data_IF_589466394836
#
_entry.id   IF_589466394836
#
_cell.length_a   1.000
_cell.length_b   1.000
_cell.length_c   1.000
_cell.angle_alpha   90.00
_cell.angle_beta   90.00
_cell.angle_gamma   90.00
#
_symmetry.space_group_name_H-M   'P 1'
#
loop_
_entity.id
_entity.type
_entity.pdbx_description
1 polymer ?
#
# COMPACT_ATOMS: atom_id res chain seq x y z
N UNK A 1 -18.86 16.24 -3.81
CA UNK A 1 -18.63 16.33 -4.93
C UNK A 1 -17.36 16.32 -5.70
N UNK A 2 -17.08 15.75 -7.49
CA UNK A 2 -15.97 15.41 -7.90
C UNK A 2 -15.48 16.75 -7.91
N UNK A 3 -13.23 16.54 -7.80
CA UNK A 3 -12.96 16.68 -7.88
C UNK A 3 -12.12 16.76 -9.81
N UNK A 4 -12.73 17.88 -10.79
CA UNK A 4 -12.47 17.71 -12.15
C UNK A 4 -10.87 18.72 -12.57
N UNK A 5 -10.41 18.22 -12.89
CA UNK A 5 -9.12 19.29 -13.73
C UNK A 5 -8.73 18.54 -15.57
N UNK A 6 -9.80 18.23 -15.72
CA UNK A 6 -9.03 17.96 -17.35
C UNK A 6 -9.25 19.19 -18.24
N UNK A 7 -8.44 19.38 -18.67
CA UNK A 7 -8.24 20.66 -19.71
C UNK A 7 -7.57 21.53 -18.81
N UNK A 8 -7.13 21.33 -17.90
CA UNK A 8 -5.86 22.55 -17.37
C UNK A 8 -4.93 22.35 -17.89
N UNK A 9 -4.54 23.98 -18.50
CA UNK A 9 -3.27 23.84 -19.26
C UNK A 9 -2.29 24.85 -18.05
N UNK A 10 -1.26 25.14 -18.42
CA UNK A 10 0.06 25.80 -18.34
C UNK A 10 0.41 25.72 -16.69
N UNK A 11 0.35 23.81 -16.61
CA UNK A 11 0.44 23.60 -15.50
C UNK A 11 0.37 24.11 -13.74
N UNK A 12 -0.85 23.93 -13.47
CA UNK A 12 -1.08 24.08 -12.83
C UNK A 12 -0.29 23.44 -10.97
N UNK A 13 -0.17 24.92 -10.24
CA UNK A 13 0.04 23.85 -8.57
C UNK A 13 -0.72 23.74 -7.81
N UNK A 14 -1.18 22.60 -7.56
CA UNK A 14 -2.03 22.46 -6.53
C UNK A 14 -0.97 22.01 -5.30
N UNK A 15 -1.21 23.37 -4.02
CA UNK A 15 -0.81 23.21 -2.78
C UNK A 15 -1.45 22.60 -1.74
N UNK A 16 -1.02 21.54 -1.10
CA UNK A 16 -1.55 21.46 0.12
C UNK A 16 -1.36 21.03 1.56
N UNK A 17 0.01 21.63 1.67
CA UNK A 17 0.64 21.57 2.79
C UNK A 17 0.26 22.06 4.28
N UNK A 18 0.47 20.79 4.88
CA UNK A 18 -0.44 20.12 6.39
C UNK A 18 -1.60 20.11 6.23
N UNK A 19 -2.28 20.49 5.20
CA UNK A 19 -4.14 20.57 5.18
C UNK A 19 -4.50 18.68 4.77
N UNK A 20 -5.79 18.57 5.06
CA UNK A 20 -6.49 17.70 4.80
C UNK A 20 -7.82 18.33 3.79
N UNK A 21 -8.37 17.71 3.00
CA UNK A 21 -9.14 17.79 2.26
C UNK A 21 -9.65 16.69 2.02
N UNK A 22 -10.79 16.83 2.14
CA UNK A 22 -12.39 15.18 2.42
C UNK A 22 -13.09 15.72 1.00
N UNK A 23 -12.75 14.12 0.58
CA UNK A 23 -13.84 14.21 -0.91
C UNK A 23 -14.87 13.40 -0.89
N UNK A 24 -15.85 14.08 -1.48
CA UNK A 24 -17.01 12.60 -0.94
C UNK A 24 -17.51 12.22 -2.70
N UNK A 25 -16.33 12.54 -4.14
CA UNK A 25 -16.45 11.97 -5.35
C UNK A 25 -15.52 11.50 -5.73
N UNK A 26 -15.03 11.42 -6.69
CA UNK A 26 -13.68 10.90 -7.82
C UNK A 26 -13.25 12.23 -7.87
N UNK A 27 -11.75 12.04 -8.28
CA UNK A 27 -10.97 12.91 -8.76
C UNK A 27 -9.94 12.65 -9.56
N UNK A 28 -10.03 13.98 -10.48
CA UNK A 28 -9.61 13.61 -11.85
C UNK A 28 -8.32 14.84 -11.78
N UNK A 29 -6.88 14.36 -12.31
CA UNK A 29 -5.87 15.01 -12.39
C UNK A 29 -5.23 15.20 -13.78
N UNK A 30 -4.60 15.96 -14.59
CA UNK A 30 -3.94 16.07 -15.71
C UNK A 30 -1.99 15.45 -15.57
N UNK A 31 -1.85 15.39 -16.37
CA UNK A 31 -0.23 15.21 -16.29
C UNK A 31 -0.21 16.77 -16.62
N UNK A 32 -0.09 17.38 -16.31
CA UNK A 32 0.31 19.15 -16.79
C UNK A 32 0.29 19.79 -15.20
N UNK A 33 -0.12 19.23 -14.15
CA UNK A 33 -0.90 19.17 -12.64
C UNK A 33 0.79 19.23 -11.92
N UNK A 34 1.09 19.82 -11.16
CA UNK A 34 2.24 19.44 -10.17
C UNK A 34 1.39 20.00 -9.28
N UNK A 35 2.13 18.62 -8.01
CA UNK A 35 1.73 18.50 -6.72
C UNK A 35 2.85 19.39 -5.94
N UNK A 36 2.47 20.60 -5.24
CA UNK A 36 3.33 21.03 -4.06
C UNK A 36 3.44 20.30 -2.71
N UNK A 37 3.76 19.42 -2.29
CA UNK A 37 4.06 19.41 -0.33
C UNK A 37 3.16 18.69 -0.34
N UNK A 38 2.98 17.98 0.64
CA UNK A 38 2.27 16.91 1.18
C UNK A 38 1.08 17.20 1.92
N UNK A 39 -0.05 17.09 1.76
CA UNK A 39 -1.35 17.50 2.10
C UNK A 39 -1.88 15.82 2.54
N UNK A 40 -3.30 16.14 2.71
CA UNK A 40 -4.12 14.27 2.85
C UNK A 40 -5.50 14.58 1.83
N UNK A 41 -5.65 14.24 1.21
CA UNK A 41 -6.84 13.42 0.66
C UNK A 41 -7.50 12.55 1.35
N UNK A 42 -8.64 12.58 1.75
CA UNK A 42 -9.43 12.09 2.46
C UNK A 42 -10.72 11.43 1.72
N UNK A 43 -11.14 10.54 1.12
CA UNK A 43 -11.82 10.09 1.00
C UNK A 43 -12.98 9.35 1.77
N UNK A 44 -14.48 9.94 1.93
CA UNK A 44 -15.11 9.54 2.70
C UNK A 44 -17.04 9.42 2.22
N UNK A 45 -17.03 9.30 0.96
CA UNK A 45 -18.28 8.73 0.17
C UNK A 45 -18.20 7.00 0.83
N UNK A 46 -19.93 7.33 1.32
CA UNK A 46 -20.20 5.57 0.89
C UNK A 46 -20.15 4.96 -0.58
N UNK A 47 -20.22 6.10 -1.54
CA UNK A 47 -20.33 6.08 -2.96
C UNK A 47 -19.19 5.34 -3.63
N UNK A 48 -18.65 4.66 -4.86
CA UNK A 48 -18.36 4.17 -5.72
C UNK A 48 -17.28 5.63 -5.79
N UNK A 49 -16.28 5.86 -5.76
CA UNK A 49 -15.31 6.67 -6.21
C UNK A 49 -13.68 6.29 -7.30
N UNK A 50 -13.42 7.42 -7.97
CA UNK A 50 -12.19 6.91 -8.61
C UNK A 50 -10.85 8.07 -8.50
N UNK A 51 -9.58 7.92 -8.38
CA UNK A 51 -8.71 8.92 -8.58
C UNK A 51 -8.37 8.47 -10.02
N UNK A 52 -7.93 9.59 -10.56
CA UNK A 52 -6.69 9.86 -11.74
C UNK A 52 -5.74 10.90 -11.61
N UNK A 53 -4.88 10.09 -11.93
CA UNK A 53 -3.64 10.96 -11.01
C UNK A 53 -2.89 11.66 -12.34
N UNK A 54 -3.14 11.36 -13.67
CA UNK A 54 -2.11 11.99 -14.65
C UNK A 54 -1.43 11.16 -14.83
N UNK A 55 -0.94 10.72 -14.27
CA UNK A 55 0.65 9.63 -13.97
C UNK A 55 0.08 8.50 -15.17
N UNK A 56 1.32 8.21 -16.19
CA UNK A 56 1.75 7.53 -17.09
C UNK A 56 2.22 6.09 -16.36
N UNK A 57 3.55 6.18 -15.67
CA UNK A 57 3.78 5.14 -14.61
C UNK A 57 4.07 5.95 -12.89
N UNK A 58 5.33 4.89 -12.52
CA UNK A 58 5.24 5.27 -10.96
C UNK A 58 6.97 5.51 -11.19
N UNK A 59 7.44 5.26 -12.17
CA UNK A 59 9.03 5.68 -12.41
C UNK A 59 9.61 6.59 -12.03
N UNK A 60 9.13 7.92 -12.28
CA UNK A 60 9.44 9.29 -12.74
C UNK A 60 9.68 10.16 -11.09
N UNK A 61 10.88 10.16 -10.76
CA UNK A 61 10.93 10.76 -9.29
C UNK A 61 10.76 11.88 -9.36
N UNK A 62 10.12 12.71 -10.13
CA UNK A 62 9.36 14.28 -10.29
C UNK A 62 7.83 14.49 -10.15
N UNK A 63 7.34 13.45 -10.79
CA UNK A 63 5.61 13.16 -11.13
C UNK A 63 5.04 12.97 -10.10
N UNK A 64 4.26 14.31 -9.47
CA UNK A 64 2.84 13.97 -9.37
C UNK A 64 2.67 13.39 -7.87
N UNK A 65 3.17 13.20 -6.78
CA UNK A 65 3.12 12.29 -5.85
C UNK A 65 2.41 13.51 -5.21
N UNK A 66 1.31 12.76 -4.80
CA UNK A 66 -0.34 13.59 -4.66
C UNK A 66 -0.59 13.66 -2.93
N UNK A 67 0.57 13.35 -2.59
CA UNK A 67 1.00 13.44 -0.63
C UNK A 67 0.40 12.17 -0.12
N UNK A 68 -0.36 12.27 0.75
CA UNK A 68 -1.27 11.08 1.68
C UNK A 68 -2.70 11.11 0.86
N UNK A 69 -3.22 9.71 1.08
CA UNK A 69 -4.49 9.28 0.27
C UNK A 69 -5.15 8.79 1.50
N UNK A 70 -6.26 8.95 1.85
CA UNK A 70 -6.61 8.10 3.11
C UNK A 70 -8.48 7.76 2.09
N UNK A 71 -8.31 6.49 2.63
CA UNK A 71 -9.90 5.97 1.96
C UNK A 71 -10.33 5.43 3.10
N UNK A 72 -11.46 6.30 3.46
CA UNK A 72 -12.10 6.33 4.93
C UNK A 72 -13.15 5.84 4.86
N UNK A 73 -13.94 4.91 4.12
CA UNK A 73 -15.44 4.96 3.46
C UNK A 73 -15.55 3.77 4.34
N UNK A 74 -17.11 4.06 4.88
CA UNK A 74 -18.05 3.16 5.75
C UNK A 74 -18.57 2.22 4.92
N UNK A 75 -18.47 2.35 3.48
CA UNK A 75 -18.77 1.63 2.48
C UNK A 75 -18.64 1.89 0.92
N UNK A 76 -18.75 0.91 0.15
CA UNK A 76 -18.24 1.57 -1.28
C UNK A 76 -16.87 1.42 -1.65
N UNK A 77 -16.81 2.08 -2.99
CA UNK A 77 -15.92 1.77 -4.18
C UNK A 77 -15.00 2.41 -4.15
N UNK A 78 -13.14 2.41 -3.72
CA UNK A 78 -12.71 3.18 -4.42
C UNK A 78 -11.12 2.97 -6.02
N UNK A 79 -11.58 3.45 -6.87
CA UNK A 79 -10.67 2.52 -7.93
C UNK A 79 -9.73 3.95 -8.01
N UNK A 80 -8.40 3.15 -8.68
CA UNK A 80 -7.65 3.97 -9.41
C UNK A 80 -7.81 4.03 -10.88
N UNK A 81 -7.75 4.78 -11.55
CA UNK A 81 -7.53 4.97 -13.08
C UNK A 81 -6.23 5.38 -13.71
N UNK A 82 -5.62 5.44 -13.05
CA UNK A 82 -4.15 5.42 -13.51
C UNK A 82 -3.23 4.90 -12.54
N UNK A 83 -2.06 4.97 -12.74
CA UNK A 83 -0.79 4.87 -11.59
C UNK A 83 -0.89 5.88 -10.62
N UNK A 84 -0.31 5.39 -9.61
CA UNK A 84 -0.51 6.21 -8.07
C UNK A 84 0.95 6.48 -7.59
N UNK A 85 0.90 7.38 -7.21
CA UNK A 85 2.12 8.21 -6.76
C UNK A 85 2.23 8.82 -5.28
N UNK A 86 2.07 8.19 -4.36
CA UNK A 86 1.79 9.06 -3.17
C UNK A 86 2.89 8.90 -1.99
N UNK A 87 2.62 9.92 -0.74
CA UNK A 87 3.66 9.43 0.42
C UNK A 87 3.08 8.12 1.11
N UNK A 88 1.71 7.95 1.17
CA UNK A 88 0.74 7.39 2.20
C UNK A 88 0.06 6.98 1.09
N UNK A 89 -0.56 5.63 1.21
CA UNK A 89 -1.84 4.90 0.98
C UNK A 89 -2.75 4.20 1.66
N UNK A 90 -3.51 4.77 2.41
CA UNK A 90 -4.35 3.90 3.33
C UNK A 90 -5.56 3.70 3.34
N UNK A 91 -5.83 2.51 3.72
CA UNK A 91 -7.42 2.49 3.43
C UNK A 91 -8.40 1.45 4.35
N UNK A 92 -8.84 1.89 5.01
CA UNK A 92 -9.83 1.30 6.08
C UNK A 92 -10.94 1.41 6.15
N UNK A 93 -11.76 1.03 7.44
CA UNK A 93 -13.33 1.27 7.43
C UNK A 93 -14.06 0.68 6.74
N UNK A 94 -14.03 -0.44 6.13
CA UNK A 94 -14.83 -1.16 5.25
C UNK A 94 -14.74 -0.96 3.97
N UNK A 95 -13.77 -0.45 3.20
CA UNK A 95 -13.73 -0.18 1.90
C UNK A 95 -13.58 -0.86 0.83
N UNK A 96 -13.66 -1.11 0.15
CA UNK A 96 -13.09 -1.75 -0.96
C UNK A 96 -12.44 -1.31 -2.12
N UNK A 97 -11.01 -1.50 -2.04
CA UNK A 97 -9.71 -0.84 -3.31
C UNK A 97 -9.60 -1.62 -4.30
N UNK A 98 -9.52 -1.00 -5.68
CA UNK A 98 -9.43 -1.67 -6.61
C UNK A 98 -8.03 -0.80 -7.16
N UNK A 99 -6.87 -1.55 -7.08
CA UNK A 99 -6.10 -1.18 -8.09
C UNK A 99 -6.22 -0.68 -9.68
N UNK A 100 -6.91 -1.97 -10.28
CA UNK A 100 -7.42 -1.98 -11.91
C UNK A 100 -6.07 -2.46 -12.38
N UNK A 101 -5.53 -2.82 -12.35
CA UNK A 101 -4.01 -3.48 -13.02
C UNK A 101 -2.79 -2.33 -12.72
N UNK A 102 -2.78 -1.14 -12.14
CA UNK A 102 -2.21 0.23 -11.94
C UNK A 102 -1.44 -0.11 -11.45
N UNK A 103 -0.37 0.44 -11.30
CA UNK A 103 1.15 0.07 -10.22
C UNK A 103 0.75 1.68 -9.31
N UNK A 104 1.10 0.88 -7.76
CA UNK A 104 1.71 2.27 -6.62
C UNK A 104 2.80 2.48 -6.90
N UNK A 105 2.92 3.15 -6.16
CA UNK A 105 4.60 3.64 -5.63
C UNK A 105 3.90 4.48 -4.54
N UNK A 106 5.10 4.06 -3.22
CA UNK A 106 4.41 5.25 -2.04
C UNK A 106 5.57 5.18 -0.90
N UNK A 107 5.47 5.67 0.08
CA UNK A 107 6.50 5.62 1.15
C UNK A 107 5.88 4.45 2.30
N UNK A 108 4.39 4.50 2.31
CA UNK A 108 3.83 3.76 3.24
C UNK A 108 2.13 3.25 2.49
N UNK A 109 2.59 1.87 2.69
CA UNK A 109 0.72 1.65 1.88
C UNK A 109 0.29 0.57 3.78
N UNK A 110 -0.97 1.13 4.02
CA UNK A 110 -1.25 0.93 5.26
C UNK A 110 -2.91 0.69 4.82
N UNK A 111 -3.48 -1.31 4.74
CA UNK A 111 -4.09 -2.00 4.77
C UNK A 111 -4.86 -2.52 6.28
N UNK A 112 -6.07 -1.66 6.53
CA UNK A 112 -6.94 -1.91 7.82
C UNK A 112 -7.92 -2.64 7.80
N UNK A 113 -8.55 -3.40 8.38
CA UNK A 113 -9.34 -4.60 8.48
C UNK A 113 -10.34 -3.43 9.56
N UNK A 114 -11.96 -3.17 8.70
CA UNK A 114 -12.81 -2.23 9.49
C UNK A 114 -13.01 -3.50 10.67
N UNK A 115 -13.84 -2.61 12.11
CA UNK A 115 -14.67 -3.16 13.42
C UNK A 115 -15.83 -3.59 13.40
N UNK A 116 -16.44 -3.70 12.21
CA UNK A 116 -17.51 -4.02 11.46
C UNK A 116 -17.89 -4.54 10.37
N UNK A 117 -17.35 -3.96 9.12
CA UNK A 117 -17.29 -3.89 8.19
C UNK A 117 -16.04 -4.87 7.08
N UNK A 118 -16.30 -5.36 6.41
CA UNK A 118 -14.81 -6.17 6.01
C UNK A 118 -14.07 -5.04 4.69
N UNK A 119 -12.65 -4.66 5.05
CA UNK A 119 -12.09 -4.24 3.73
C UNK A 119 -11.35 -5.11 2.73
N UNK A 120 -11.75 -4.81 1.71
CA UNK A 120 -11.54 -5.48 0.39
C UNK A 120 -10.64 -4.82 -0.24
N UNK A 121 -9.35 -5.38 -0.44
CA UNK A 121 -8.07 -4.96 -1.66
C UNK A 121 -8.58 -5.74 -2.57
N UNK A 122 -8.09 -5.50 -3.58
CA UNK A 122 -8.12 -6.44 -4.78
C UNK A 122 -6.81 -5.47 -5.69
N UNK A 123 -5.81 -6.21 -5.92
CA UNK A 123 -5.11 -5.48 -6.56
C UNK A 123 -4.42 -6.08 -8.08
N UNK A 124 -5.14 -7.18 -8.63
CA UNK A 124 -5.20 -7.74 -9.98
C UNK A 124 -3.27 -8.02 -10.45
N UNK A 125 -2.86 -7.29 -11.03
CA UNK A 125 -1.30 -7.72 -11.53
C UNK A 125 -0.23 -6.91 -10.52
N UNK A 126 -0.72 -5.76 -10.34
CA UNK A 126 -0.32 -4.32 -9.72
C UNK A 126 0.85 -4.69 -9.42
N UNK A 127 1.90 -3.60 -9.40
CA UNK A 127 2.99 -3.65 -8.82
C UNK A 127 2.81 -2.49 -7.34
N UNK A 128 3.34 -2.81 -6.25
CA UNK A 128 3.17 -2.36 -4.96
C UNK A 128 4.68 -1.79 -4.82
N UNK A 129 5.25 -0.31 -5.24
CA UNK A 129 6.98 0.05 -4.61
C UNK A 129 6.92 0.49 -3.33
N UNK A 130 7.28 0.05 -2.34
CA UNK A 130 7.29 0.83 -1.01
C UNK A 130 8.85 1.62 -1.11
N UNK A 131 8.84 2.66 -1.22
CA UNK A 131 9.98 3.45 -0.79
C UNK A 131 10.85 3.53 0.51
N UNK A 132 10.23 3.62 0.92
CA UNK A 132 10.20 3.49 2.80
C UNK A 132 9.18 2.73 3.72
N UNK A 133 9.29 3.09 5.27
CA UNK A 133 8.72 2.66 5.93
C UNK A 133 7.81 1.58 5.94
N UNK A 134 6.99 1.06 5.56
CA UNK A 134 5.93 -0.21 5.52
C UNK A 134 5.03 -0.68 4.44
N UNK A 135 4.71 -2.16 3.68
CA UNK A 135 3.41 -2.26 3.53
C UNK A 135 2.97 -2.79 4.53
N UNK A 136 1.75 -2.84 5.38
CA UNK A 136 1.16 -3.45 5.96
C UNK A 136 -0.08 -3.54 6.07
N UNK A 137 -0.51 -4.83 6.39
CA UNK A 137 -1.95 -5.20 6.11
C UNK A 137 -2.41 -6.12 7.76
N UNK A 138 -3.40 -5.12 8.56
CA UNK A 138 -3.62 -5.20 9.76
C UNK A 138 -4.97 -5.38 10.05
N UNK A 139 -5.48 -6.46 10.56
CA UNK A 139 -6.78 -5.90 11.42
C UNK A 139 -7.00 -5.15 12.21
N UNK A 140 -7.46 -4.36 12.05
CA UNK A 140 -7.81 -3.34 12.89
C UNK A 140 -8.97 -4.06 13.88
N UNK A 141 -8.48 -4.27 15.40
CA UNK A 141 -9.18 -4.43 16.64
C UNK A 141 -8.70 -4.29 17.87
N UNK A 142 -8.82 -2.87 18.42
CA UNK A 142 -7.92 -2.77 19.53
C UNK A 142 -8.82 -3.62 20.51
N UNK A 143 -9.81 -4.06 20.49
CA UNK A 143 -11.02 -4.39 21.20
C UNK A 143 -10.97 -6.02 21.34
N UNK A 144 -10.52 -6.42 22.93
CA UNK A 144 -10.46 -8.14 23.07
C UNK A 144 -11.99 -8.85 23.17
N UNK A 145 -13.27 -8.24 22.76
CA UNK A 145 -14.32 -8.72 22.44
C UNK A 145 -14.11 -9.53 21.01
N UNK A 146 -14.00 -10.36 21.31
CA UNK A 146 -14.18 -11.84 20.61
C UNK A 146 -15.48 -11.96 19.18
N UNK A 147 -15.36 -10.77 18.77
CA UNK A 147 -16.82 -10.64 18.32
C UNK A 147 -16.01 -10.61 16.58
N UNK A 148 -16.49 -11.50 16.07
CA UNK A 148 -16.42 -12.55 14.61
C UNK A 148 -16.11 -11.94 13.54
N UNK A 149 -16.19 -10.63 13.17
CA UNK A 149 -16.45 -10.23 12.01
C UNK A 149 -15.47 -8.59 11.28
N UNK A 150 -14.29 -8.96 12.04
CA UNK A 150 -13.05 -7.99 11.53
C UNK A 150 -12.26 -8.72 10.86
N UNK A 151 -13.34 -8.29 9.22
CA UNK A 151 -12.17 -9.02 8.18
C UNK A 151 -11.47 -7.89 7.06
N UNK A 152 -10.21 -8.19 6.73
CA UNK A 152 -9.12 -7.59 5.67
C UNK A 152 -9.62 -9.41 4.53
N UNK A 153 -9.93 -8.49 3.60
CA UNK A 153 -10.06 -9.85 2.39
C UNK A 153 -9.25 -9.21 1.57
N UNK A 154 -7.54 -9.71 0.98
CA UNK A 154 -6.93 -9.65 0.18
C UNK A 154 -6.75 -10.55 -1.12
N UNK A 155 -6.49 -9.87 -2.19
CA UNK A 155 -5.86 -10.74 -3.00
C UNK A 155 -4.94 -10.07 -4.07
N UNK A 156 -4.05 -10.02 -2.95
CA UNK A 156 -2.40 -9.97 -3.32
C UNK A 156 -1.48 -10.84 -3.73
N UNK A 157 -1.96 -12.43 -4.28
CA UNK A 157 -1.46 -13.39 -5.04
C UNK A 157 -0.79 -13.05 -6.17
N UNK A 158 -1.77 -12.27 -7.15
CA UNK A 158 -0.91 -12.08 -8.54
C UNK A 158 -0.09 -10.90 -8.51
N UNK A 159 -0.20 -10.08 -7.62
CA UNK A 159 0.78 -8.93 -7.76
C UNK A 159 2.47 -9.13 -7.09
N UNK A 160 2.65 -7.68 -7.43
CA UNK A 160 4.04 -7.97 -7.18
C UNK A 160 4.67 -6.83 -5.86
N UNK A 161 5.06 -6.80 -4.99
CA UNK A 161 5.31 -6.07 -3.66
C UNK A 161 7.03 -5.87 -3.38
N UNK A 162 7.52 -4.68 -4.17
CA UNK A 162 8.69 -4.24 -4.33
C UNK A 162 9.12 -3.25 -2.99
N UNK A 163 9.87 -3.88 -2.41
CA UNK A 163 10.26 -3.28 -0.95
C UNK A 163 12.13 -2.44 -1.03
N UNK A 164 11.83 -0.92 -1.48
CA UNK A 164 12.91 -0.34 -1.81
C UNK A 164 13.58 -0.17 -0.29
N UNK A 165 12.98 0.38 0.35
CA UNK A 165 13.83 0.69 1.84
C UNK A 165 12.49 0.45 3.21
N UNK A 166 11.94 -0.54 2.62
CA UNK A 166 10.89 -0.96 3.73
C UNK A 166 10.34 -2.35 4.20
N UNK A 167 10.04 -2.63 5.02
CA UNK A 167 9.44 -4.06 5.50
C UNK A 167 8.31 -4.04 5.08
N UNK A 168 7.51 -5.52 5.26
CA UNK A 168 6.50 -6.57 5.01
C UNK A 168 6.15 -6.63 6.54
N UNK A 169 4.93 -6.48 6.55
CA UNK A 169 4.61 -6.52 7.76
C UNK A 169 2.70 -6.94 7.75
N UNK A 170 2.04 -8.27 8.17
CA UNK A 170 1.15 -8.41 8.39
C UNK A 170 0.62 -8.63 9.70
N UNK A 171 0.32 -7.58 10.49
CA UNK A 171 0.08 -8.23 12.02
C UNK A 171 -1.58 -8.73 12.05
N UNK A 172 -1.96 -9.49 12.37
CA UNK A 172 -3.01 -9.98 13.36
C UNK A 172 -2.69 -9.64 14.68
N UNK A 173 -3.74 -8.51 15.17
CA UNK A 173 -4.17 -8.80 16.45
C UNK A 173 -4.78 -9.51 16.98
N UNK A 174 -3.90 -10.54 17.46
CA UNK A 174 -4.60 -11.81 18.53
C UNK A 174 -5.66 -12.98 17.70
N UNK A 175 -5.13 -13.86 16.79
CA UNK A 175 -5.32 -15.16 17.42
C UNK A 175 -6.40 -16.18 16.92
N UNK A 176 -6.46 -17.30 16.30
CA UNK A 176 -7.51 -18.42 16.00
C UNK A 176 -8.53 -18.36 15.33
N UNK A 177 -8.55 -17.25 13.79
CA UNK A 177 -9.59 -17.38 13.28
C UNK A 177 -9.50 -16.36 11.82
N UNK A 178 -8.45 -16.70 11.53
CA UNK A 178 -7.42 -15.51 10.76
C UNK A 178 -7.83 -16.21 9.09
N UNK A 179 -8.08 -15.38 8.23
CA UNK A 179 -8.05 -15.36 6.79
C UNK A 179 -6.29 -15.63 6.58
N UNK A 180 -5.56 -16.16 5.98
CA UNK A 180 -4.12 -15.81 6.26
C UNK A 180 -3.98 -14.64 5.48
N UNK A 181 -3.01 -14.15 4.90
CA UNK A 181 -2.69 -12.78 4.40
C UNK A 181 -1.44 -13.55 3.45
N UNK A 182 -2.08 -13.48 1.66
CA UNK A 182 -1.34 -14.50 1.34
C UNK A 182 -0.47 -13.63 -0.40
N UNK A 183 0.71 -13.19 -0.37
CA UNK A 183 1.21 -12.19 -1.07
C UNK A 183 1.98 -13.25 -2.11
N UNK A 184 2.01 -12.82 -3.42
CA UNK A 184 2.24 -13.13 -4.86
C UNK A 184 4.15 -13.24 -4.91
N UNK A 185 4.47 -12.33 -5.37
CA UNK A 185 5.60 -12.52 -5.36
C UNK A 185 6.34 -10.87 -4.76
N UNK A 186 7.35 -11.30 -3.17
CA UNK A 186 8.02 -10.02 -2.86
C UNK A 186 9.34 -9.79 -3.54
N UNK A 187 9.52 -8.72 -3.26
CA UNK A 187 11.06 -8.05 -3.77
C UNK A 187 11.52 -7.30 -2.72
N UNK A 188 12.44 -8.13 -1.90
CA UNK A 188 13.27 -7.19 -0.88
C UNK A 188 14.79 -6.39 -1.37
N UNK A 189 14.67 -5.18 -1.76
CA UNK A 189 15.83 -4.18 -2.93
C UNK A 189 16.06 -3.79 -1.26
N UNK A 190 17.60 -3.72 -1.35
CA UNK A 190 18.21 -3.22 -0.19
C UNK A 190 19.11 -2.45 0.35
N UNK A 191 19.20 -1.45 0.85
CA UNK A 191 20.45 -1.24 1.83
C UNK A 191 19.42 -0.53 2.84
N UNK A 192 19.59 -1.82 3.79
CA UNK A 192 19.84 -1.65 5.24
C UNK A 192 18.91 -2.67 5.62
N UNK A 193 18.86 -3.02 7.29
CA UNK A 193 17.75 -4.19 8.06
C UNK A 193 16.33 -3.85 8.00
N UNK A 194 15.27 -4.67 6.91
CA UNK A 194 14.59 -4.53 6.59
C UNK A 194 14.06 -6.45 7.07
N UNK A 195 12.49 -5.97 7.74
CA UNK A 195 11.74 -7.43 7.77
C UNK A 195 10.55 -7.70 7.34
N UNK A 196 10.55 -8.84 6.82
CA UNK A 196 9.19 -9.68 7.16
C UNK A 196 9.10 -9.94 8.77
N UNK A 197 7.89 -9.14 8.99
CA UNK A 197 7.32 -9.17 10.07
C UNK A 197 6.40 -10.69 10.23
N UNK A 198 5.84 -10.34 11.25
CA UNK A 198 4.99 -11.51 11.90
C UNK A 198 3.58 -11.32 11.41
N UNK A 199 2.96 -11.94 11.23
CA UNK A 199 1.47 -12.02 10.39
C UNK A 199 1.52 -11.98 8.86
N UNK A 200 2.59 -12.66 8.33
CA UNK A 200 2.37 -12.66 7.00
C UNK A 200 2.75 -13.93 6.81
N UNK A 201 1.46 -14.78 6.53
CA UNK A 201 1.12 -16.35 6.48
C UNK A 201 2.01 -16.99 5.24
N UNK A 202 1.93 -16.88 4.34
CA UNK A 202 2.32 -17.03 2.96
C UNK A 202 3.12 -16.04 1.99
N UNK A 203 4.22 -16.38 0.63
CA UNK A 203 4.72 -16.02 0.20
C UNK A 203 5.37 -16.84 -0.89
N UNK A 204 4.28 -16.75 -1.82
CA UNK A 204 4.19 -17.57 -3.38
C UNK A 204 6.12 -17.51 -3.70
N UNK A 205 6.65 -16.27 -3.88
CA UNK A 205 8.15 -15.90 -4.62
C UNK A 205 8.47 -15.22 -3.98
N UNK A 206 9.97 -15.06 -2.66
CA UNK A 206 10.59 -13.95 -2.39
C UNK A 206 11.85 -14.05 -2.85
N UNK A 207 12.03 -12.88 -3.34
CA UNK A 207 13.29 -12.36 -4.16
C UNK A 207 14.14 -11.51 -3.10
N UNK A 208 15.19 -11.70 -2.68
CA UNK A 208 16.07 -10.75 -1.39
C UNK A 208 17.08 -10.60 -2.56
N UNK A 209 17.07 -9.00 -3.02
CA UNK A 209 18.42 -8.72 -3.94
C UNK A 209 18.99 -7.68 -2.92
N UNK A 210 19.83 -7.92 -2.34
CA UNK A 210 20.42 -7.14 -1.84
C UNK A 210 21.66 -6.05 -2.88
N UNK A 211 21.22 -4.93 -3.12
CA UNK A 211 21.81 -3.65 -4.06
C UNK A 211 22.37 -2.64 -2.50
N UNK A 212 23.81 -2.84 -3.03
CA UNK A 212 24.48 -1.63 -2.17
C UNK A 212 24.87 -1.97 -0.69
N UNK A 213 26.47 -1.35 -0.90
CA UNK A 213 26.80 -0.72 0.25
C UNK A 213 28.07 -2.16 0.87
N UNK A 214 29.11 -2.11 1.34
CA UNK A 214 29.40 -2.82 2.06
C UNK A 214 29.63 -2.78 3.58
N UNK A 215 28.40 -2.38 4.10
CA UNK A 215 28.03 -2.40 5.67
C UNK A 215 27.69 -3.56 6.18
N UNK A 216 28.46 -3.77 6.80
CA UNK A 216 28.76 -5.35 7.48
C UNK A 216 27.36 -5.78 8.25
N UNK A 217 26.70 -4.79 8.70
CA UNK A 217 25.01 -4.60 9.34
C UNK A 217 24.22 -4.46 8.69
N UNK A 218 23.96 -4.94 7.23
CA UNK A 218 22.60 -4.52 6.56
C UNK A 218 22.36 -6.21 5.93
N UNK A 219 21.18 -6.30 7.15
CA UNK A 219 20.60 -7.74 6.55
C UNK A 219 19.00 -7.83 5.98
N UNK A 220 18.67 -8.44 5.59
CA UNK A 220 17.40 -8.87 4.62
C UNK A 220 17.20 -9.66 6.54
N UNK A 221 16.06 -9.26 7.51
CA UNK A 221 15.48 -9.88 8.18
C UNK A 221 14.31 -10.66 8.32
N UNK A 222 13.91 -11.97 8.80
CA UNK A 222 13.08 -12.65 8.53
C UNK A 222 12.60 -12.79 10.26
N UNK A 223 11.58 -12.03 10.50
CA UNK A 223 11.27 -12.56 11.97
C UNK A 223 11.22 -13.55 12.65
N UNK A 224 11.84 -13.63 14.08
CA UNK A 224 11.34 -14.85 14.62
C UNK A 224 10.35 -15.46 14.89
N UNK A 225 9.16 -14.92 14.47
CA UNK A 225 7.65 -15.07 14.58
C UNK A 225 6.81 -14.86 13.51
N UNK A 226 7.59 -15.27 12.40
CA UNK A 226 7.53 -15.69 10.95
C UNK A 226 7.08 -17.33 10.85
N UNK A 227 5.73 -17.25 11.43
CA UNK A 227 5.19 -18.78 11.33
C UNK A 227 4.66 -18.81 9.86
N UNK A 228 5.00 -18.23 8.65
CA UNK A 228 4.70 -18.49 7.16
C UNK A 228 5.08 -19.36 6.19
N UNK A 229 4.96 -19.52 5.62
CA UNK A 229 5.54 -20.45 4.47
C UNK A 229 6.06 -19.60 3.02
N UNK A 230 7.11 -19.81 3.21
CA UNK A 230 7.61 -19.48 1.71
C UNK A 230 7.74 -20.27 0.13
N UNK A 231 6.94 -20.61 -0.73
CA UNK A 231 7.10 -21.60 -1.54
C UNK A 231 8.59 -21.72 -2.38
N UNK A 232 8.88 -20.13 -3.14
CA UNK A 232 10.28 -20.36 -3.22
C UNK A 232 10.82 -19.05 -2.68
N UNK A 233 11.87 -19.44 -2.06
CA UNK A 233 12.96 -18.18 -2.24
C UNK A 233 14.31 -18.17 -3.06
N UNK A 234 14.76 -16.81 -3.11
CA UNK A 234 15.67 -16.35 -4.31
C UNK A 234 16.71 -15.60 -3.51
N UNK A 235 17.75 -15.72 -2.86
CA UNK A 235 18.77 -14.92 -2.26
C UNK A 235 19.90 -14.24 -3.44
N UNK A 236 19.88 -13.28 -3.61
CA UNK A 236 21.10 -12.53 -4.50
C UNK A 236 22.02 -11.84 -3.60
N UNK A 237 22.72 -12.09 -2.92
CA UNK A 237 23.46 -10.76 -2.01
C UNK A 237 23.93 -11.64 -0.77
N UNK A 238 24.38 -10.77 0.22
CA UNK A 238 25.43 -10.66 1.37
C UNK A 238 25.11 -11.66 2.53
N UNK A 239 23.48 -11.36 3.09
CA UNK A 239 23.14 -11.63 4.55
C UNK A 239 21.74 -11.84 4.08
N UNK A 240 21.34 -13.01 4.72
CA UNK A 240 19.49 -13.16 5.40
C UNK A 240 20.13 -13.53 6.91
N UNK A 241 19.22 -12.75 8.24
CA UNK A 241 19.25 -13.35 9.15
C UNK A 241 17.53 -14.19 9.13
N UNK A 242 17.80 -15.10 9.80
CA UNK A 242 16.95 -15.84 10.26
C UNK A 242 16.50 -16.16 11.59
#
# INVERSE_FOLDING_TARGET
KNMDWTGVTNTPMFNMTGKILEISGSVTYTTDMQFQSVGTLSFISSSTVSIQTGATDTSDSNSNNIGNIYVRKPSGTFNLLSPLRSSRLQVENGSTFYTNDYDVRTTYAYFYGGATVSTTIYTGTSSFTITGGSFSAYYSGADASWNVNKYLETNLESSTIILESASLSGRSANYSMYRPIRFGHVILKNSGNREIGDGVDYIRKLDILQVGTNNQNDYAYIDDNFEGVIDTLNIVGKKVRF
#
